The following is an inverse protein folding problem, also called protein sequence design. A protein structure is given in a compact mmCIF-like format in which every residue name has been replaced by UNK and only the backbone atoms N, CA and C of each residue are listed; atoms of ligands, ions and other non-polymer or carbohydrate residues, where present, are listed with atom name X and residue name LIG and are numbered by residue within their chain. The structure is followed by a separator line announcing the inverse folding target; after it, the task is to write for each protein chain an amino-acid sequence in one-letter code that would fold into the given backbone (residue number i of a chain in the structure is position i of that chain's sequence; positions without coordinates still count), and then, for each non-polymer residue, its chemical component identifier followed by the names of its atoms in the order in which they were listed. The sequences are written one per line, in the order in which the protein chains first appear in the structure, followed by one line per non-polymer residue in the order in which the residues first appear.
data_IF_063647366983
#
_entry.id   IF_063647366983
#
_cell.length_a   1.000
_cell.length_b   1.000
_cell.length_c   1.000
_cell.angle_alpha   90.00
_cell.angle_beta   90.00
_cell.angle_gamma   90.00
#
_symmetry.space_group_name_H-M   'P 1'
#
loop_
_entity.id
_entity.type
_entity.pdbx_description
1 polymer ?
#
# COMPACT_ATOMS: atom_id res chain seq x y z
N UNK A 1 -6.70 -2.95 13.22
CA UNK A 1 -6.57 -3.51 11.86
C UNK A 1 -6.57 -2.49 10.55
N UNK A 2 -5.66 -2.62 9.57
CA UNK A 2 -5.99 -1.76 8.28
C UNK A 2 -6.36 -2.32 7.33
N UNK A 3 -7.09 -1.99 6.48
CA UNK A 3 -7.68 -2.48 5.62
C UNK A 3 -6.94 -1.93 4.27
N UNK A 4 -6.14 -0.56 4.54
CA UNK A 4 -5.35 -0.15 3.65
C UNK A 4 -4.76 -0.73 3.48
N UNK A 5 -3.42 -1.83 4.12
CA UNK A 5 -2.55 -2.55 4.07
C UNK A 5 -2.61 -3.43 2.89
N UNK A 6 -4.07 -4.49 2.95
CA UNK A 6 -4.88 -5.19 1.84
C UNK A 6 -5.08 -4.17 0.78
N UNK A 7 -5.39 -3.13 0.97
CA UNK A 7 -6.09 -2.58 -0.43
C UNK A 7 -4.96 -2.47 -1.33
N UNK A 8 -3.38 -1.88 -0.93
CA UNK A 8 -2.14 -1.64 -0.98
C UNK A 8 -1.43 -2.45 -1.96
N UNK A 9 -1.39 -3.76 -0.69
CA UNK A 9 -0.91 -5.10 -1.55
C UNK A 9 -1.77 -6.12 -2.78
N UNK A 10 -3.17 -5.57 -2.92
CA UNK A 10 -3.48 -5.75 -3.80
C UNK A 10 -3.59 -4.86 -4.95
N UNK A 11 -3.03 -3.98 -5.32
CA UNK A 11 -2.86 -3.16 -6.33
C UNK A 11 -1.29 -3.43 -6.58
N UNK A 12 -0.44 -3.80 -5.63
CA UNK A 12 0.75 -3.91 -6.60
C UNK A 12 0.65 -5.40 -7.36
N UNK A 13 -0.29 -5.66 -6.23
CA UNK A 13 -0.06 -7.66 -7.08
C UNK A 13 -1.04 -7.36 -8.05
N UNK A 14 -1.43 -6.97 -8.00
CA UNK A 14 -2.28 -6.57 -9.60
C UNK A 14 -1.54 -5.86 -10.80
N UNK A 15 -0.83 -4.77 -10.43
CA UNK A 15 0.60 -4.90 -10.80
C UNK A 15 1.44 -5.64 -11.89
N UNK A 16 1.40 -6.25 -11.01
CA UNK A 16 2.68 -7.56 -10.79
C UNK A 16 2.31 -8.43 -12.00
N UNK A 17 0.46 -8.82 -12.05
CA UNK A 17 0.08 -9.89 -12.54
C UNK A 17 -1.08 -9.21 -13.51
N UNK A 18 -1.97 -10.03 -12.91
CA UNK A 18 -3.33 -9.93 -13.21
C UNK A 18 -4.35 -10.63 -12.10
N UNK A 19 -5.76 -9.58 -12.36
CA UNK A 19 -6.94 -9.88 -11.15
C UNK A 19 -7.68 -10.75 -11.57
N UNK A 20 -8.05 -11.51 -10.79
CA UNK A 20 -8.09 -11.53 -9.49
C UNK A 20 -7.19 -12.19 -8.52
N UNK A 21 -6.75 -11.24 -8.09
CA UNK A 21 -6.01 -11.99 -6.48
C UNK A 21 -6.39 -12.80 -5.42
N UNK A 22 -5.83 -13.87 -5.32
CA UNK A 22 -5.94 -15.16 -4.64
C UNK A 22 -5.49 -14.42 -2.74
N UNK A 23 -6.33 -15.18 -1.95
CA UNK A 23 -5.82 -14.67 -0.28
C UNK A 23 -4.83 -15.08 -0.45
N UNK A 24 -4.11 -16.26 -0.84
CA UNK A 24 -2.82 -16.57 -0.49
C UNK A 24 -1.79 -15.78 -0.80
N UNK A 25 -1.68 -15.45 -2.21
CA UNK A 25 -1.29 -14.35 -2.41
C UNK A 25 -1.21 -13.21 -1.70
N UNK A 26 -1.77 -12.34 -1.65
CA UNK A 26 -1.82 -11.17 -0.45
C UNK A 26 -1.06 -11.56 0.68
N UNK A 27 -1.26 -12.70 1.44
CA UNK A 27 -1.21 -13.54 2.47
C UNK A 27 -0.02 -13.21 2.69
N UNK A 28 0.68 -13.54 1.78
CA UNK A 28 2.27 -13.96 1.61
C UNK A 28 2.78 -12.87 1.41
N UNK A 29 2.54 -11.76 0.63
CA UNK A 29 3.02 -10.60 0.54
C UNK A 29 2.72 -9.65 1.72
N UNK A 30 1.90 -9.86 2.77
CA UNK A 30 1.69 -9.03 3.95
C UNK A 30 1.83 -10.00 4.93
N UNK A 31 2.51 -10.90 5.35
CA UNK A 31 2.92 -11.86 6.21
C UNK A 31 2.15 -11.80 6.85
N UNK A 32 -0.10 -12.25 6.57
CA UNK A 32 -0.79 -12.12 7.47
C UNK A 32 -1.32 -13.81 7.03
N UNK A 33 -2.14 -14.16 7.50
CA UNK A 33 -3.07 -15.55 7.19
C UNK A 33 -3.95 -15.13 6.29
N UNK A 34 -3.90 -16.30 5.06
CA UNK A 34 -5.26 -16.25 4.27
C UNK A 34 -6.47 -16.13 4.84
N UNK A 35 -6.80 -16.46 5.83
CA UNK A 35 -8.01 -16.35 6.40
C UNK A 35 -8.13 -14.36 6.76
N UNK A 36 -7.52 -13.81 7.20
CA UNK A 36 -7.20 -12.48 7.58
C UNK A 36 -7.32 -12.03 6.35
N UNK A 37 -7.23 -12.20 5.39
CA UNK A 37 -6.90 -11.64 4.22
C UNK A 37 -8.53 -11.46 3.62
N UNK A 38 -9.15 -12.95 3.20
CA UNK A 38 -10.17 -12.89 3.40
C UNK A 38 -11.30 -12.01 3.87
N UNK A 39 -11.42 -12.52 5.18
CA UNK A 39 -11.89 -11.35 5.80
C UNK A 39 -11.62 -9.82 5.28
N UNK A 40 -10.61 -9.36 5.05
CA UNK A 40 -10.47 -7.91 4.90
C UNK A 40 -11.13 -7.44 3.30
N UNK A 41 -11.02 -8.92 2.33
CA UNK A 41 -11.66 -8.78 1.15
C UNK A 41 -13.29 -8.35 1.34
N UNK A 42 -13.64 -9.49 2.03
CA UNK A 42 -15.14 -9.14 2.81
C UNK A 42 -15.42 -7.61 2.51
N UNK A 43 -14.53 -7.02 4.18
CA UNK A 43 -14.91 -5.48 4.56
C UNK A 43 -14.75 -4.90 3.11
N UNK A 44 -13.49 -5.28 1.89
CA UNK A 44 -13.45 -4.19 1.54
C UNK A 44 -14.38 -4.37 0.15
N UNK A 45 -15.12 -5.74 0.08
CA UNK A 45 -16.16 -5.57 -0.97
C UNK A 45 -17.33 -4.91 -0.46
N UNK A 46 -17.81 -5.06 0.62
CA UNK A 46 -18.54 -4.02 1.44
C UNK A 46 -18.47 -2.82 1.22
N UNK A 47 -17.47 -1.72 1.05
CA UNK A 47 -17.23 -0.98 0.91
C UNK A 47 -17.11 -0.48 -0.69
N UNK A 48 -17.25 -1.70 -1.64
CA UNK A 48 -16.94 -1.20 -3.21
C UNK A 48 -15.94 -1.01 -3.43
N UNK A 49 -14.71 -1.32 -2.77
CA UNK A 49 -13.41 -0.56 -3.23
C UNK A 49 -12.66 -2.06 -3.69
N UNK A 50 -13.76 -3.24 -3.62
CA UNK A 50 -12.96 -4.77 -4.59
C UNK A 50 -14.31 -5.36 -4.94
N UNK A 51 -13.95 -5.81 -5.84
CA UNK A 51 -14.72 -7.52 -5.81
C UNK A 51 -14.40 -8.93 -5.62
N UNK A 52 -14.95 -9.15 -5.04
CA UNK A 52 -14.64 -10.92 -4.51
C UNK A 52 -15.22 -11.66 -4.62
N UNK A 53 -14.89 -13.18 -5.49
CA UNK A 53 -15.27 -13.88 -5.75
C UNK A 53 -14.71 -15.26 -4.85
N UNK A 54 -15.40 -16.05 -4.24
CA UNK A 54 -15.08 -17.04 -3.65
C UNK A 54 -14.00 -17.92 -4.46
N UNK A 55 -12.87 -18.40 -3.98
CA UNK A 55 -11.84 -19.51 -4.63
C UNK A 55 -11.29 -18.77 -5.78
N UNK A 56 -11.46 -17.54 -6.24
CA UNK A 56 -10.70 -16.68 -7.19
C UNK A 56 -10.21 -15.82 -7.12
N UNK A 57 -10.17 -14.91 -5.62
CA UNK A 57 -9.81 -14.00 -5.12
C UNK A 57 -10.58 -13.04 -5.27
N UNK A 58 -10.12 -11.23 -5.12
CA UNK A 58 -10.29 -10.29 -5.11
C UNK A 58 -9.65 -9.46 -6.62
N UNK A 59 -10.74 -8.31 -6.91
CA UNK A 59 -9.86 -7.39 -8.23
C UNK A 59 -10.64 -6.17 -7.77
N UNK A 60 -9.39 -4.90 -7.32
CA UNK A 60 -9.81 -3.81 -7.57
C UNK A 60 -11.10 -3.25 -8.60
N UNK A 61 -12.21 -2.60 -7.96
CA UNK A 61 -12.90 -1.28 -8.68
C UNK A 61 -12.30 -0.33 -8.83
N UNK A 62 -13.15 0.70 -9.94
CA UNK A 62 -12.46 1.92 -9.75
C UNK A 62 -12.42 2.67 -8.79
N UNK A 63 -13.37 2.71 -7.92
CA UNK A 63 -13.16 3.49 -6.34
C UNK A 63 -11.75 2.80 -5.62
N UNK A 64 -11.78 1.57 -5.62
CA UNK A 64 -10.74 0.82 -5.34
C UNK A 64 -9.18 1.20 -5.74
N UNK A 65 -9.23 1.47 -6.80
CA UNK A 65 -8.21 1.77 -7.60
C UNK A 65 -7.45 2.98 -7.43
N UNK A 66 -8.55 4.08 -7.37
CA UNK A 66 -8.30 5.21 -6.77
C UNK A 66 -7.81 5.56 -5.59
N UNK A 67 -8.35 4.55 -4.37
CA UNK A 67 -7.81 4.59 -3.02
C UNK A 67 -6.35 4.76 -3.11
N UNK A 68 -6.19 3.06 -4.18
CA UNK A 68 -4.95 1.79 -3.79
C UNK A 68 -3.78 3.19 -4.22
N UNK A 69 -4.20 3.88 -5.24
CA UNK A 69 -3.06 4.59 -5.74
C UNK A 69 -2.54 5.84 -5.14
N UNK A 70 -3.57 6.43 -3.75
CA UNK A 70 -2.86 7.82 -3.44
C UNK A 70 -2.40 6.87 -1.94
N UNK A 71 -2.63 5.44 -1.42
CA UNK A 71 -1.90 4.73 -0.84
C UNK A 71 -0.31 4.70 -1.13
N UNK A 72 -0.37 4.19 -2.55
CA UNK A 72 0.82 3.70 -3.15
C UNK A 72 1.74 4.84 -3.43
N UNK A 73 1.40 5.95 -3.61
CA UNK A 73 1.98 7.22 -3.49
C UNK A 73 3.07 7.17 -2.09
N UNK A 74 1.82 7.04 -0.89
CA UNK A 74 2.80 7.23 0.12
C UNK A 74 3.98 6.28 0.51
N UNK A 75 3.02 5.36 0.28
CA UNK A 75 3.93 3.97 0.21
C UNK A 75 5.48 4.17 0.04
N UNK A 76 5.25 4.61 -1.25
CA UNK A 76 6.65 4.85 -2.48
C UNK A 76 7.64 6.13 -1.61
N UNK A 77 6.82 7.25 -1.31
CA UNK A 77 7.24 7.96 -0.50
C UNK A 77 8.08 7.68 1.10
N UNK A 78 7.19 6.52 1.73
CA UNK A 78 7.54 6.54 2.86
C UNK A 78 8.93 5.21 3.07
N UNK A 79 8.68 4.55 1.46
CA UNK A 79 9.89 3.81 1.48
C UNK A 79 11.52 4.17 1.45
N UNK A 80 11.17 5.20 0.35
CA UNK A 80 12.24 5.66 -0.17
C UNK A 80 13.18 6.49 1.45
N UNK A 81 12.16 7.26 2.18
CA UNK A 81 12.97 8.01 3.29
C UNK A 81 13.10 6.76 4.08
N UNK A 82 12.66 5.44 4.91
CA UNK A 82 13.07 4.77 5.33
C UNK A 82 14.20 4.23 4.39
N UNK A 83 14.26 3.78 3.47
CA UNK A 83 15.77 3.17 2.91
C UNK A 83 17.10 4.10 2.75
N UNK A 84 16.67 5.07 2.41
CA UNK A 84 17.43 6.23 2.59
C UNK A 84 18.03 7.30 3.53
N UNK A 85 16.94 7.48 4.13
CA UNK A 85 17.45 8.29 5.30
C UNK A 85 17.39 7.82 6.95
N UNK A 86 16.83 6.93 7.09
CA UNK A 86 16.46 5.89 8.22
C UNK A 86 17.47 4.57 8.02
N UNK A 87 17.69 3.91 6.99
CA UNK A 87 18.37 2.67 6.79
C UNK A 87 17.95 1.64 7.09
N UNK A 88 16.70 1.74 7.19
CA UNK A 88 15.78 0.13 7.66
C UNK A 88 16.00 -0.53 6.87
N UNK A 89 16.11 -2.20 7.53
CA UNK A 89 16.65 -3.52 6.29
C UNK A 89 15.12 -3.83 5.79
N UNK A 90 14.28 -3.24 6.50
CA UNK A 90 13.18 -4.23 6.13
C UNK A 90 12.30 -3.02 5.57
N UNK A 91 12.52 -1.74 5.09
CA UNK A 91 11.29 -0.46 4.88
C UNK A 91 9.85 -0.94 4.32
N UNK A 92 10.35 -1.86 3.05
CA UNK A 92 9.36 -1.82 2.29
C UNK A 92 8.47 -2.19 2.93
N UNK A 93 8.43 -3.36 4.12
CA UNK A 93 7.38 -3.72 5.06
C UNK A 93 7.36 -2.79 5.62
N UNK A 94 8.19 -2.05 6.51
CA UNK A 94 7.69 -1.10 7.16
C UNK A 94 6.30 0.32 6.75
N UNK A 95 7.12 0.41 5.25
CA UNK A 95 6.27 1.43 4.63
C UNK A 95 5.25 1.37 3.71
N UNK A 96 5.03 -0.44 4.04
CA UNK A 96 3.43 -0.60 3.54
C UNK A 96 2.27 -0.62 4.76
N UNK A 97 3.02 -1.04 5.88
CA UNK A 97 1.93 -0.95 7.07
C UNK A 97 1.94 0.24 7.39
N UNK A 98 2.57 1.32 7.35
CA UNK A 98 2.51 2.23 7.53
C UNK A 98 1.87 3.13 6.30
N UNK A 99 1.60 3.20 5.38
CA UNK A 99 1.08 4.15 4.45
C UNK A 99 -0.52 4.46 4.87
N UNK A 100 -1.25 3.49 5.42
CA UNK A 100 -2.80 3.88 5.42
C UNK A 100 -2.73 5.09 6.89
N UNK A 101 -1.73 4.69 7.60
CA UNK A 101 -1.53 6.04 8.72
C UNK A 101 -1.57 6.96 8.56
N UNK A 102 -0.99 7.81 7.59
CA UNK A 102 -0.29 8.90 7.04
C UNK A 102 -1.31 9.74 6.22
N UNK A 103 -1.28 10.48 6.96
CA UNK A 103 -2.83 11.86 5.92
C UNK A 103 -1.93 12.02 4.64
N UNK A 104 -2.49 12.60 3.78
CA UNK A 104 -1.69 12.63 2.16
C UNK A 104 -1.12 14.47 2.70
N UNK A 105 -1.91 14.68 3.43
CA UNK A 105 -1.01 16.14 3.42
C UNK A 105 0.44 15.82 4.02
N UNK A 106 0.70 14.99 4.96
CA UNK A 106 1.49 14.94 6.08
C UNK A 106 2.58 14.02 4.37
N UNK A 107 2.29 13.00 3.72
CA UNK A 107 2.76 12.51 2.61
C UNK A 107 3.53 13.15 1.58
N UNK A 108 2.65 14.20 1.37
CA UNK A 108 3.05 15.34 0.08
C UNK A 108 4.03 16.46 1.23
N UNK A 109 3.85 16.75 2.33
CA UNK A 109 4.83 17.79 2.89
C UNK A 109 6.48 16.74 2.86
N UNK A 110 6.27 15.52 3.16
CA UNK A 110 7.34 14.43 3.71
C UNK A 110 8.23 14.47 1.69
N UNK A 111 7.28 14.20 0.65
CA UNK A 111 8.12 14.53 -0.71
C UNK A 111 8.75 15.52 -1.11
N UNK A 112 8.20 16.40 -0.91
CA UNK A 112 8.41 17.90 -1.04
C UNK A 112 9.55 17.95 -0.36
N UNK A 113 9.79 17.63 1.03
CA UNK A 113 11.21 17.78 1.65
C UNK A 113 12.19 17.06 1.15
N UNK A 114 12.09 15.78 0.94
CA UNK A 114 12.76 14.96 0.73
C UNK A 114 13.39 15.61 -1.24
N UNK A 115 12.39 15.79 -1.65
CA UNK A 115 12.90 16.50 -2.84
C UNK A 115 13.45 17.42 -3.10
N UNK A 116 13.36 18.32 -2.16
CA UNK A 116 14.15 19.62 -1.86
C UNK A 116 15.03 19.56 -1.34
N UNK A 117 14.89 18.79 -0.32
CA UNK A 117 16.46 18.60 0.97
C UNK A 117 18.02 18.87 0.22
N UNK A 118 18.27 18.06 -0.68
CA UNK A 118 19.22 18.21 -1.01
C UNK A 118 19.66 19.26 -1.93
N UNK A 119 19.07 19.71 -2.89
CA UNK A 119 19.10 20.80 -3.07
C UNK A 119 19.68 22.23 -2.51
N UNK A 120 18.50 22.61 -1.55
CA UNK A 120 18.88 23.47 -0.51
C UNK A 120 19.62 23.22 0.26
N UNK A 121 20.33 22.14 0.81
CA UNK A 121 21.53 22.10 1.54
C UNK A 121 22.48 22.28 0.82
N UNK A 122 22.98 21.79 -0.44
CA UNK A 122 23.41 22.06 -1.22
C UNK A 122 23.99 23.46 -1.49
N UNK A 123 22.96 24.61 -1.30
CA UNK A 123 23.14 25.70 -1.46
C UNK A 123 23.70 26.17 -0.44
N UNK A 124 23.75 25.78 1.01
CA UNK A 124 24.30 26.61 2.15
C UNK A 124 26.03 26.91 1.92
#
# INVERSE_FOLDING_TARGET
MSRSLYLLALYITEHEGSAPVSSGTVAERTDRTAGTVTEAFHDLAATKLVEYEPHEGAALTDAGYDRAQQLHETYVTLSWFFRDILELPEYEQEAMEMAGAVSPTVARRLAATLLEEPSQNGGE
#
